data_IF_441889989766
#
_entry.id   IF_441889989766
#
_cell.length_a   1.000
_cell.length_b   1.000
_cell.length_c   1.000
_cell.angle_alpha   90.00
_cell.angle_beta   90.00
_cell.angle_gamma   90.00
#
_symmetry.space_group_name_H-M   'P 1'
#
loop_
_entity.id
_entity.type
_entity.pdbx_description
1 polymer ?
#
# COMPACT_ATOMS: atom_id res chain seq x y z
N UNK A 1 3.30 -22.30 29.87
CA UNK A 1 3.02 -21.08 28.79
C UNK A 1 4.09 -20.38 28.56
N UNK A 2 5.12 -20.85 27.47
CA UNK A 2 6.67 -20.10 27.55
C UNK A 2 6.56 -19.62 26.16
N UNK A 3 7.17 -18.11 26.69
CA UNK A 3 7.16 -17.55 25.34
C UNK A 3 7.77 -17.76 24.28
N UNK A 4 9.04 -18.66 24.29
CA UNK A 4 9.51 -19.05 23.28
C UNK A 4 8.62 -19.83 21.77
N UNK A 5 7.23 -20.38 22.15
CA UNK A 5 6.13 -20.83 21.62
C UNK A 5 6.10 -20.00 20.60
N UNK A 6 5.62 -19.19 21.11
CA UNK A 6 4.70 -17.95 19.95
C UNK A 6 5.51 -17.56 18.96
N UNK A 7 7.06 -17.35 19.11
CA UNK A 7 7.84 -17.23 18.15
C UNK A 7 8.42 -18.19 17.07
N UNK A 8 8.26 -19.71 17.40
CA UNK A 8 8.15 -20.81 16.48
C UNK A 8 6.95 -20.48 15.55
N UNK A 9 6.19 -20.10 16.69
CA UNK A 9 4.73 -20.12 15.44
C UNK A 9 4.45 -18.81 14.31
N UNK A 10 4.75 -17.76 14.83
CA UNK A 10 4.98 -17.07 13.51
C UNK A 10 5.93 -17.23 12.68
N UNK A 11 7.17 -17.85 12.94
CA UNK A 11 8.51 -18.39 11.98
C UNK A 11 7.45 -19.22 11.00
N UNK A 12 6.87 -19.81 11.41
CA UNK A 12 6.08 -21.10 10.32
C UNK A 12 4.79 -20.45 9.41
N UNK A 13 4.30 -18.89 10.22
CA UNK A 13 3.05 -18.58 9.56
C UNK A 13 3.83 -17.86 8.47
N UNK A 14 5.19 -17.22 8.45
CA UNK A 14 5.71 -16.53 7.57
C UNK A 14 6.34 -17.51 6.40
N UNK A 15 6.77 -19.10 6.87
CA UNK A 15 6.81 -19.71 6.19
C UNK A 15 6.18 -20.34 5.48
N UNK A 16 4.77 -20.25 5.29
CA UNK A 16 3.43 -20.52 4.72
C UNK A 16 2.95 -19.52 3.67
N UNK A 17 3.51 -18.30 3.83
CA UNK A 17 3.18 -17.60 3.05
C UNK A 17 3.50 -17.76 1.77
N UNK A 18 3.06 -17.50 0.48
CA UNK A 18 3.25 -17.84 -0.71
C UNK A 18 4.06 -16.30 -1.13
N UNK A 19 5.27 -16.50 -1.49
CA UNK A 19 5.71 -15.21 -1.76
C UNK A 19 5.39 -14.88 -3.43
N UNK A 20 5.05 -13.11 -3.43
CA UNK A 20 4.31 -12.98 -5.15
C UNK A 20 5.25 -13.33 -6.21
N UNK A 21 4.98 -13.48 -7.35
CA UNK A 21 5.92 -13.83 -8.72
C UNK A 21 5.60 -12.37 -8.97
N UNK A 22 6.91 -12.24 -9.67
CA UNK A 22 7.75 -11.06 -10.45
C UNK A 22 6.24 -10.67 -11.03
N UNK A 23 5.63 -11.08 -11.73
CA UNK A 23 4.28 -10.74 -12.49
C UNK A 23 3.25 -10.23 -11.68
N UNK A 24 2.83 -10.82 -11.03
CA UNK A 24 1.89 -10.59 -9.89
C UNK A 24 2.08 -9.38 -9.01
N UNK A 25 3.00 -8.91 -8.61
CA UNK A 25 3.67 -8.43 -8.06
C UNK A 25 3.59 -6.94 -8.63
N UNK A 26 4.43 -6.74 -10.23
CA UNK A 26 4.08 -5.77 -10.92
C UNK A 26 2.41 -5.53 -11.11
N UNK A 27 1.27 -6.74 -11.75
CA UNK A 27 0.46 -6.71 -11.86
C UNK A 27 -0.54 -5.64 -10.51
N UNK A 28 -0.23 -5.59 -9.25
CA UNK A 28 -0.72 -5.30 -8.17
C UNK A 28 -0.21 -3.79 -8.04
N UNK A 29 1.15 -3.38 -8.21
CA UNK A 29 1.61 -2.41 -8.48
C UNK A 29 1.30 -1.53 -9.30
N UNK A 30 1.04 -2.32 -10.37
CA UNK A 30 0.14 -1.03 -11.54
C UNK A 30 -0.99 -0.65 -11.33
N UNK A 31 -1.43 -1.29 -10.81
CA UNK A 31 -3.12 -1.25 -10.51
C UNK A 31 -3.19 -0.29 -9.35
N UNK A 32 -2.54 -0.24 -8.35
CA UNK A 32 -1.97 0.63 -7.32
C UNK A 32 -1.41 1.84 -7.50
N UNK A 33 -0.45 1.68 -8.36
CA UNK A 33 -0.05 2.79 -8.80
C UNK A 33 -0.99 4.11 -9.21
N UNK A 34 -1.68 3.39 -10.36
CA UNK A 34 -2.94 4.33 -11.29
C UNK A 34 -3.81 4.62 -9.83
N UNK A 35 -4.06 3.97 -9.47
CA UNK A 35 -5.31 4.27 -8.18
C UNK A 35 -4.33 5.61 -7.19
N UNK A 36 -3.74 5.43 -6.71
CA UNK A 36 -2.71 6.28 -6.63
C UNK A 36 -2.57 7.56 -7.14
N UNK A 37 -2.18 7.66 -8.37
CA UNK A 37 -2.01 8.82 -9.08
C UNK A 37 -2.98 9.42 -9.32
N UNK A 38 -4.36 8.85 -9.27
CA UNK A 38 -5.75 9.42 -9.60
C UNK A 38 -6.14 10.18 -8.36
N UNK A 39 -6.16 9.37 -7.40
CA UNK A 39 -6.58 10.27 -6.16
C UNK A 39 -5.49 11.09 -5.76
N UNK A 40 -4.63 11.16 -5.66
CA UNK A 40 -3.68 12.32 -5.82
C UNK A 40 -3.76 13.87 -6.39
N UNK A 41 -4.10 13.34 -7.76
CA UNK A 41 -4.32 14.34 -8.82
C UNK A 41 -5.68 15.01 -8.73
N UNK A 42 -6.61 14.29 -8.05
CA UNK A 42 -7.88 14.81 -7.87
C UNK A 42 -7.75 15.81 -6.32
N UNK A 43 -6.69 15.09 -5.10
CA UNK A 43 -6.79 15.83 -3.66
C UNK A 43 -5.96 17.54 -4.47
N UNK A 44 -5.01 17.08 -5.11
CA UNK A 44 -4.10 18.12 -5.98
C UNK A 44 -4.95 19.26 -6.45
N UNK A 45 -5.82 19.28 -7.41
CA UNK A 45 -6.93 19.79 -8.34
C UNK A 45 -7.80 20.54 -6.92
N UNK A 46 -8.28 19.87 -6.03
CA UNK A 46 -9.20 20.44 -4.88
C UNK A 46 -7.97 21.49 -4.10
N UNK A 47 -6.86 20.96 -4.05
CA UNK A 47 -5.49 21.99 -3.36
C UNK A 47 -5.46 23.11 -4.07
N UNK A 48 -5.11 22.99 -5.21
CA UNK A 48 -5.39 24.28 -6.19
C UNK A 48 -6.25 25.14 -6.42
N UNK A 49 -7.44 24.65 -6.12
CA UNK A 49 -8.81 25.34 -6.23
C UNK A 49 -8.98 26.32 -5.33
N UNK A 50 -8.76 25.85 -4.16
CA UNK A 50 -8.75 26.65 -2.18
C UNK A 50 -7.04 27.32 -2.57
N UNK A 51 -6.56 26.83 -3.19
CA UNK A 51 -5.14 28.26 -2.77
C UNK A 51 -5.46 29.66 -3.96
N UNK A 52 -6.32 28.81 -5.22
CA UNK A 52 -6.14 29.89 -6.17
C UNK A 52 -7.62 31.18 -6.14
N UNK A 53 -8.48 30.56 -5.65
CA UNK A 53 -9.60 30.93 -5.07
C UNK A 53 -9.77 31.41 -3.81
N UNK A 54 -9.41 30.61 -2.88
CA UNK A 54 -9.59 31.29 -1.55
C UNK A 54 -7.85 31.71 -1.17
N UNK A 55 -8.02 32.54 -1.65
CA UNK A 55 -6.58 33.29 -0.97
C UNK A 55 -6.17 33.23 0.45
N UNK A 56 -5.10 32.44 0.50
CA UNK A 56 -4.71 32.49 1.70
C UNK A 56 -2.96 32.70 1.11
#
# INVERSE_FOLDING_TARGET
MAIPDYFQKYIRVLQIMKKPSREEFSAAAKVTGIGMLAIGLIGYIVYIIMTVIGAV
#
